data_IF_923134518802
#
_entry.id   IF_923134518802
#
_cell.length_a   1.000
_cell.length_b   1.000
_cell.length_c   1.000
_cell.angle_alpha   90.00
_cell.angle_beta   90.00
_cell.angle_gamma   90.00
#
_symmetry.space_group_name_H-M   'P 1'
#
loop_
_entity.id
_entity.type
_entity.pdbx_description
1 polymer ?
#
# COMPACT_ATOMS: atom_id res chain seq x y z
N UNK A 1 -6.00 2.70 -11.24
CA UNK A 1 -5.05 2.32 -10.61
C UNK A 1 -4.45 3.30 -9.31
N UNK A 2 -4.67 3.24 -8.44
CA UNK A 2 -5.19 4.82 -7.44
C UNK A 2 -3.72 4.67 -6.01
N UNK A 3 -3.20 3.10 -5.90
CA UNK A 3 -2.27 2.97 -5.07
C UNK A 3 -1.14 2.19 -5.73
N UNK A 4 -0.17 2.26 -5.23
CA UNK A 4 1.28 1.19 -5.48
C UNK A 4 2.01 0.98 -4.09
N UNK A 5 1.58 -0.55 -3.71
CA UNK A 5 2.33 -0.88 -2.26
C UNK A 5 3.86 -2.02 -2.43
N UNK A 6 4.59 -1.10 -2.45
CA UNK A 6 5.95 -1.96 -2.41
C UNK A 6 6.61 -2.76 -1.24
N UNK A 7 7.20 -3.83 -0.63
CA UNK A 7 7.85 -4.22 0.24
C UNK A 7 8.95 -4.85 0.34
N UNK A 8 9.55 -4.74 1.25
CA UNK A 8 10.99 -5.97 1.59
C UNK A 8 10.51 -7.68 1.33
N UNK A 9 9.06 -7.67 1.68
CA UNK A 9 8.67 -9.43 2.11
C UNK A 9 7.80 -9.14 0.75
N UNK A 10 7.37 -10.39 0.39
CA UNK A 10 6.39 -11.00 -0.50
C UNK A 10 4.92 -10.84 -0.32
N UNK A 11 4.33 -9.70 -0.85
CA UNK A 11 2.95 -8.92 -0.21
C UNK A 11 1.94 -9.91 -1.35
N UNK A 12 0.76 -10.49 -0.42
CA UNK A 12 -0.43 -11.56 -0.59
C UNK A 12 -1.12 -10.47 -1.85
N UNK A 13 -2.06 -11.16 -2.80
CA UNK A 13 -2.87 -10.82 -3.91
C UNK A 13 -4.05 -11.01 -2.86
N UNK A 14 -5.05 -10.40 -3.23
CA UNK A 14 -6.29 -10.02 -2.66
C UNK A 14 -7.26 -9.08 -3.40
N UNK A 15 -8.70 -10.20 -4.00
CA UNK A 15 -9.42 -9.59 -4.33
C UNK A 15 -11.32 -9.74 -3.47
N UNK A 16 -11.10 -8.03 -3.46
CA UNK A 16 -12.57 -7.95 -2.59
C UNK A 16 -13.93 -7.33 -3.43
N UNK A 17 -14.14 -8.41 -3.94
CA UNK A 17 -15.26 -8.10 -5.11
C UNK A 17 -16.54 -7.23 -4.80
N UNK A 18 -17.10 -7.60 -3.55
CA UNK A 18 -17.95 -6.55 -3.27
C UNK A 18 -17.76 -5.02 -2.97
N UNK A 19 -16.80 -5.07 -2.08
CA UNK A 19 -15.96 -3.50 -2.26
C UNK A 19 -15.01 -2.88 -2.97
N UNK A 20 -15.35 -3.75 -4.35
CA UNK A 20 -14.56 -3.35 -5.50
C UNK A 20 -13.02 -2.69 -5.25
N UNK A 21 -12.21 -3.21 -4.63
CA UNK A 21 -10.86 -3.46 -4.48
C UNK A 21 -9.75 -4.86 -5.45
N UNK A 22 -8.92 -4.67 -6.15
CA UNK A 22 -8.28 -5.82 -6.32
C UNK A 22 -6.67 -5.27 -6.00
N UNK A 23 -6.28 -6.14 -5.13
CA UNK A 23 -4.65 -6.26 -4.75
C UNK A 23 -4.08 -7.26 -5.48
N UNK A 24 -3.28 -6.55 -6.82
CA UNK A 24 -2.84 -7.75 -7.84
C UNK A 24 -1.20 -7.42 -7.94
N UNK A 25 -0.76 -8.39 -8.38
CA UNK A 25 0.80 -8.23 -8.64
C UNK A 25 1.07 -7.18 -9.73
N UNK A 26 1.94 -6.50 -9.74
CA UNK A 26 2.12 -5.10 -10.57
C UNK A 26 2.97 -5.33 -11.67
N UNK A 27 2.73 -4.91 -12.97
CA UNK A 27 3.36 -5.34 -14.11
C UNK A 27 4.35 -3.99 -14.18
N UNK A 28 5.60 -4.86 -14.27
CA UNK A 28 6.85 -3.98 -14.77
C UNK A 28 6.54 -2.54 -15.06
N UNK A 29 6.30 -1.77 -14.11
CA UNK A 29 6.59 -0.07 -13.97
C UNK A 29 7.28 0.12 -12.95
N UNK A 30 8.65 0.52 -13.31
CA UNK A 30 9.57 1.15 -12.96
C UNK A 30 9.16 2.75 -12.20
N UNK A 31 8.67 2.76 -11.04
CA UNK A 31 8.64 3.25 -10.11
C UNK A 31 9.43 4.13 -9.15
N UNK A 32 10.28 5.44 -10.06
CA UNK A 32 11.71 5.83 -9.70
C UNK A 32 11.15 5.78 -8.16
N UNK A 33 10.34 6.40 -7.21
CA UNK A 33 10.09 6.63 -6.16
C UNK A 33 9.85 4.97 -5.26
N UNK A 34 9.52 4.05 -5.81
CA UNK A 34 9.11 2.62 -5.02
C UNK A 34 11.22 2.14 -5.09
N UNK A 35 11.77 1.77 -4.35
CA UNK A 35 12.89 1.15 -4.41
C UNK A 35 12.90 -0.33 -3.87
N UNK A 36 11.81 -0.82 -3.46
CA UNK A 36 11.44 -2.57 -3.22
C UNK A 36 11.01 -3.11 -3.91
N UNK A 37 11.76 -5.15 -4.13
CA UNK A 37 11.44 -5.19 -4.74
C UNK A 37 10.16 -6.18 -4.86
N UNK A 38 9.17 -5.93 -4.10
CA UNK A 38 7.84 -6.76 -3.72
C UNK A 38 6.95 -5.66 -4.40
N UNK A 39 5.87 -5.67 -5.33
CA UNK A 39 5.28 -4.47 -5.32
C UNK A 39 4.06 -5.51 -5.80
N UNK A 40 2.69 -4.53 -5.28
CA UNK A 40 0.82 -4.53 -6.22
C UNK A 40 0.66 -3.47 -5.81
N UNK A 41 -0.13 -3.34 -7.28
CA UNK A 41 -0.66 -2.86 -7.69
C UNK A 41 -2.38 -2.94 -6.91
N UNK A 42 -2.86 -1.27 -6.31
CA UNK A 42 -4.28 -1.88 -5.70
C UNK A 42 -5.30 -0.24 -6.57
N UNK A 43 -6.10 -1.49 -7.34
CA UNK A 43 -7.68 -0.53 -7.48
C UNK A 43 -8.25 -0.16 -7.05
N UNK A 44 -8.96 0.80 -6.66
CA UNK A 44 -9.98 1.21 -5.38
C UNK A 44 -11.42 1.51 -6.66
N UNK A 45 -12.55 1.01 -6.81
CA UNK A 45 -13.77 2.13 -7.35
C UNK A 45 -14.59 2.60 -6.36
N UNK A 46 -14.00 2.37 -4.89
CA UNK A 46 -14.60 3.12 -3.74
C UNK A 46 -14.10 3.95 -2.79
N UNK A 47 -13.84 4.68 -3.02
CA UNK A 47 -13.27 5.39 -1.88
C UNK A 47 -13.62 5.53 -0.39
N UNK A 48 -14.84 4.90 -0.10
CA UNK A 48 -15.52 4.29 1.15
C UNK A 48 -14.49 3.27 1.85
N UNK A 49 -14.22 2.80 1.03
CA UNK A 49 -13.40 1.45 1.61
C UNK A 49 -11.90 1.42 1.84
N UNK A 50 -11.77 2.34 1.75
CA UNK A 50 -9.84 2.54 1.95
C UNK A 50 -9.13 2.32 3.60
N UNK A 51 -10.28 1.88 4.55
CA UNK A 51 -10.03 1.20 5.53
C UNK A 51 -9.39 0.00 4.99
N UNK A 52 -9.84 -1.12 4.45
CA UNK A 52 -9.93 -2.18 3.72
C UNK A 52 -7.92 -2.56 3.51
N UNK A 53 -7.41 -1.36 2.84
CA UNK A 53 -6.57 -0.97 2.75
C UNK A 53 -4.79 -0.80 3.74
N UNK A 54 -5.49 -0.60 4.70
CA UNK A 54 -5.19 -0.03 6.16
C UNK A 54 -4.99 -1.39 7.00
N UNK A 55 -5.97 -2.26 6.80
CA UNK A 55 -6.27 -3.57 7.60
C UNK A 55 -5.48 -4.28 6.73
N UNK A 56 -5.36 -4.69 5.35
CA UNK A 56 -4.02 -4.96 4.78
C UNK A 56 -2.70 -4.70 4.74
N UNK A 57 -2.44 -3.66 5.13
CA UNK A 57 -1.07 -2.77 5.69
C UNK A 57 -0.42 -4.00 6.80
N UNK A 58 -1.44 -3.63 7.72
CA UNK A 58 -1.51 -4.33 9.23
C UNK A 58 -1.07 -5.76 9.22
N UNK A 59 -2.24 -6.24 8.36
CA UNK A 59 -2.28 -8.08 8.44
C UNK A 59 -0.96 -7.97 8.05
N UNK A 60 -0.36 -8.00 6.89
CA UNK A 60 0.80 -8.03 5.97
C UNK A 60 2.01 -7.77 7.52
N UNK A 61 2.06 -6.27 8.13
CA UNK A 61 3.28 -5.94 9.11
C UNK A 61 3.24 -7.46 10.43
N UNK A 62 2.03 -8.01 10.81
CA UNK A 62 1.86 -9.05 11.97
C UNK A 62 2.16 -10.03 11.55
N UNK A 63 2.28 -10.44 10.46
CA UNK A 63 2.97 -12.04 9.32
C UNK A 63 4.37 -11.82 9.93
N UNK A 64 4.77 -10.40 9.47
CA UNK A 64 6.75 -10.41 9.86
C UNK A 64 7.07 -10.00 11.15
N UNK A 65 8.04 -10.23 11.46
CA UNK A 65 9.11 -9.27 12.66
C UNK A 65 9.43 -8.12 11.84
N UNK A 66 10.02 -8.23 10.85
CA UNK A 66 10.96 -7.43 10.32
C UNK A 66 10.06 -6.71 9.24
N UNK A 67 9.51 -5.52 8.54
CA UNK A 67 9.05 -4.91 7.32
C UNK A 67 9.40 -3.93 6.97
N UNK A 68 9.43 -3.70 5.52
CA UNK A 68 9.39 -2.04 5.18
C UNK A 68 8.30 -1.83 3.91
N UNK A 69 7.73 -1.19 4.13
CA UNK A 69 6.81 -0.65 2.89
C UNK A 69 6.26 0.79 2.69
N UNK A 70 6.72 0.81 1.34
CA UNK A 70 6.29 1.92 0.73
C UNK A 70 4.96 2.08 0.09
N UNK A 71 4.24 2.61 0.05
CA UNK A 71 2.97 3.26 -0.43
C UNK A 71 3.11 4.30 -1.17
N UNK A 72 2.78 4.38 -2.50
CA UNK A 72 2.83 5.65 -3.30
C UNK A 72 1.24 5.97 -3.66
N UNK A 73 1.16 7.03 -3.31
CA UNK A 73 -0.30 7.55 -3.66
C UNK A 73 -0.37 8.65 -4.45
N UNK A 74 -1.14 8.42 -5.77
CA UNK A 74 -0.93 9.59 -6.67
C UNK A 74 -2.32 11.02 -6.34
N UNK A 75 -3.54 10.61 -5.47
CA UNK A 75 -4.16 10.75 -5.41
C UNK A 75 -4.05 11.89 -3.90
N UNK A 76 -3.86 13.05 -3.61
CA UNK A 76 -3.97 13.77 -2.61
C UNK A 76 -4.66 13.27 -1.21
N UNK A 77 -6.27 13.03 -1.51
CA UNK A 77 -7.55 12.78 -0.73
C UNK A 77 -7.26 11.49 0.18
N UNK A 78 -7.08 10.40 -1.02
CA UNK A 78 -6.52 9.25 -0.33
C UNK A 78 -5.01 9.54 0.50
N UNK A 79 -4.21 9.99 -0.33
CA UNK A 79 -2.92 10.09 0.50
C UNK A 79 -3.02 10.35 1.90
N UNK A 80 -3.58 11.31 2.13
CA UNK A 80 -4.05 12.44 3.53
C UNK A 80 -4.46 11.53 4.65
N UNK A 81 -5.99 10.48 4.16
CA UNK A 81 -6.43 9.61 4.18
C UNK A 81 -5.97 8.50 5.63
N UNK A 82 -4.74 8.00 3.99
CA UNK A 82 -3.78 6.59 4.63
C UNK A 82 -2.96 7.26 5.16
N UNK A 83 -2.40 8.33 5.11
CA UNK A 83 -1.30 8.81 6.14
C UNK A 83 -1.46 8.87 7.63
N UNK A 84 -2.69 9.30 7.67
CA UNK A 84 -4.09 9.92 9.10
C UNK A 84 -3.40 8.62 9.64
N UNK A 85 -3.88 7.24 8.91
CA UNK A 85 -4.52 5.95 9.66
C UNK A 85 -3.10 5.04 10.19
N UNK A 86 -2.33 5.68 9.36
CA UNK A 86 -0.93 4.49 9.75
C UNK A 86 0.15 5.22 10.80
N UNK A 87 0.30 4.62 11.74
CA UNK A 87 1.25 4.75 12.39
C UNK A 87 2.93 4.82 12.23
N UNK A 88 3.35 5.80 12.61
CA UNK A 88 5.12 5.25 12.57
C UNK A 88 5.59 5.77 10.82
N UNK A 89 4.80 5.98 9.81
CA UNK A 89 5.29 6.31 8.99
C UNK A 89 5.67 7.49 8.96
N UNK A 90 6.51 8.00 7.17
CA UNK A 90 6.81 8.83 6.92
C UNK A 90 6.66 9.59 5.73
N UNK A 91 6.41 10.53 5.27
CA UNK A 91 5.78 11.12 3.79
C UNK A 91 6.80 11.47 3.36
N UNK A 92 7.27 11.10 2.01
CA UNK A 92 7.69 11.70 0.87
C UNK A 92 7.37 11.44 -0.31
N UNK A 93 7.46 12.89 -1.09
CA UNK A 93 7.05 12.98 -2.83
C UNK A 93 5.61 11.94 -2.70
N UNK A 94 4.61 11.83 -2.52
CA UNK A 94 3.64 11.36 -2.32
C UNK A 94 3.39 9.09 -1.91
N UNK A 95 4.92 9.35 -1.32
CA UNK A 95 5.40 7.98 -0.96
C UNK A 95 5.79 8.00 0.63
N UNK A 96 4.34 6.89 0.92
CA UNK A 96 4.83 6.51 2.69
C UNK A 96 5.51 5.56 2.84
N UNK A 97 6.32 5.41 3.73
CA UNK A 97 7.17 4.73 4.27
C UNK A 97 7.24 4.31 5.96
N UNK A 98 6.81 2.67 5.66
CA UNK A 98 6.63 2.62 7.52
C UNK A 98 7.95 1.54 7.40
N UNK A 99 8.52 1.77 8.87
CA UNK A 99 9.54 0.87 9.05
C UNK A 99 8.66 0.16 10.10
N UNK A 100 8.89 -1.27 10.25
CA UNK A 100 8.92 -1.89 11.40
C UNK A 100 10.14 -2.92 12.04
N UNK A 101 10.89 -2.11 12.26
CA UNK A 101 11.95 -2.97 13.32
C UNK A 101 11.54 -4.28 13.96
#
# INVERSE_FOLDING_TARGET
MDIFIASNRQLPIRYYVNEAIWIRRGGCTKHPQMTLPFFVEVEIKNSVNLKIIIEYIYEFQRQYKQTEIQILIKDTNILATIQEKLTNNTLTNHTITIQQL
#
